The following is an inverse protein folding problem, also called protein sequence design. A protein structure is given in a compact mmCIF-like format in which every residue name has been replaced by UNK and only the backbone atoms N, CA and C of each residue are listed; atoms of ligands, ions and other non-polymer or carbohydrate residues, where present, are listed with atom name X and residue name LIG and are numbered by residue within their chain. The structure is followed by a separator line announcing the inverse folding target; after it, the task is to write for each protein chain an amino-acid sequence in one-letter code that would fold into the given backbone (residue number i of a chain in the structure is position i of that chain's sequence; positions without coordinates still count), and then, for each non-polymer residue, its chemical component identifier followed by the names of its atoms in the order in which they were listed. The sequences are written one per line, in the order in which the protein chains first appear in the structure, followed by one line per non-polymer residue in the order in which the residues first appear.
data_IF_289471085342
#
_entry.id   IF_289471085342
#
_cell.length_a   1.000
_cell.length_b   1.000
_cell.length_c   1.000
_cell.angle_alpha   90.00
_cell.angle_beta   90.00
_cell.angle_gamma   90.00
#
_symmetry.space_group_name_H-M   'P 1'
#
loop_
_entity.id
_entity.type
_entity.pdbx_description
1 polymer ?
2 polymer ?
3 water ?
#
# COMPACT_ATOMS: atom_id res chain seq x y z
N UNK A 1 -13.61 13.26 0.44
CA UNK A 1 -13.50 12.50 1.67
C UNK A 1 -12.08 12.20 2.10
N UNK A 2 -11.24 11.83 1.14
CA UNK A 2 -9.87 11.54 1.48
C UNK A 2 -8.95 11.62 0.27
N UNK A 3 -7.70 11.94 0.57
CA UNK A 3 -6.57 11.87 -0.33
C UNK A 3 -5.68 10.78 0.20
N UNK A 4 -5.03 10.03 -0.67
CA UNK A 4 -4.22 8.96 -0.16
C UNK A 4 -2.85 8.96 -0.83
N UNK A 5 -1.86 8.51 -0.08
CA UNK A 5 -0.51 8.30 -0.57
C UNK A 5 -0.35 6.82 -0.81
N UNK A 6 -0.06 6.45 -2.05
CA UNK A 6 0.23 5.08 -2.41
C UNK A 6 1.70 5.03 -2.86
N UNK A 7 2.53 4.27 -2.12
CA UNK A 7 3.96 4.19 -2.39
C UNK A 7 4.32 2.82 -2.95
N UNK A 8 5.06 2.82 -4.05
CA UNK A 8 5.43 1.62 -4.77
C UNK A 8 6.92 1.40 -4.60
N UNK A 9 7.35 0.29 -4.06
CA UNK A 9 8.77 0.00 -3.93
C UNK A 9 9.33 -0.53 -5.25
N UNK A 10 9.82 0.35 -6.11
CA UNK A 10 10.25 -0.04 -7.45
C UNK A 10 11.49 -0.95 -7.49
N UNK A 11 11.46 -1.90 -8.42
CA UNK A 11 12.55 -2.82 -8.63
C UNK A 11 13.65 -2.18 -9.46
N UNK A 13 11.74 0.65 -13.65
CA UNK A 13 11.24 -0.69 -13.91
C UNK A 13 9.73 -0.62 -14.03
N UNK A 14 9.09 -1.71 -14.43
CA UNK A 14 7.65 -1.65 -14.73
C UNK A 14 6.84 -1.46 -13.45
N UNK A 15 5.79 -0.67 -13.56
CA UNK A 15 4.90 -0.45 -12.43
C UNK A 15 3.69 -1.35 -12.43
N UNK A 16 3.22 -1.75 -13.60
CA UNK A 16 2.05 -2.59 -13.62
C UNK A 16 0.75 -1.82 -13.50
N UNK A 17 0.67 -0.65 -14.14
CA UNK A 17 -0.57 0.14 -14.13
C UNK A 17 -0.68 0.83 -15.48
N UNK A 18 -1.91 1.21 -15.83
CA UNK A 18 -2.17 2.04 -17.00
C UNK A 18 -2.91 3.30 -16.59
N UNK A 19 -2.70 4.36 -17.32
CA UNK A 19 -3.38 5.59 -16.97
C UNK A 19 -4.19 6.06 -18.16
N UNK A 20 -5.26 6.80 -17.86
CA UNK A 20 -6.03 7.49 -18.87
C UNK A 20 -6.10 8.96 -18.44
N UNK A 21 -6.42 9.80 -19.40
CA UNK A 21 -6.73 11.19 -19.15
C UNK A 21 -5.50 12.07 -19.19
N UNK A 22 -5.71 13.33 -18.81
CA UNK A 22 -4.69 14.34 -18.89
C UNK A 22 -5.12 15.51 -19.76
N UNK A 23 -4.24 16.50 -19.83
CA UNK A 23 -4.46 17.71 -20.62
C UNK A 23 -4.13 17.44 -22.09
N UNK A 35 -8.96 16.61 -17.96
CA UNK A 35 -9.83 16.61 -16.78
C UNK A 35 -9.24 15.76 -15.63
N UNK A 36 -7.92 15.59 -15.60
CA UNK A 36 -7.20 14.85 -14.60
C UNK A 36 -6.73 13.48 -15.11
N UNK A 37 -5.69 12.93 -14.46
CA UNK A 37 -5.09 11.65 -14.83
C UNK A 37 -5.55 10.54 -13.90
N UNK A 38 -6.08 9.46 -14.46
CA UNK A 38 -6.73 8.42 -13.69
C UNK A 38 -6.10 7.06 -13.97
N UNK A 39 -6.05 6.21 -12.95
CA UNK A 39 -5.62 4.83 -13.11
C UNK A 39 -6.74 4.05 -13.80
N UNK A 40 -6.45 3.55 -14.99
CA UNK A 40 -7.46 2.83 -15.76
C UNK A 40 -7.30 1.33 -15.66
N UNK A 41 -6.14 0.86 -15.25
CA UNK A 41 -5.83 -0.56 -15.16
C UNK A 41 -4.73 -0.81 -14.17
N UNK A 42 -4.84 -1.91 -13.45
CA UNK A 42 -3.79 -2.38 -12.56
C UNK A 42 -3.59 -3.87 -12.85
N UNK A 43 -2.40 -4.23 -13.33
CA UNK A 43 -2.12 -5.63 -13.62
C UNK A 43 -2.20 -6.37 -12.29
N UNK A 44 -2.95 -7.47 -12.21
CA UNK A 44 -3.21 -8.06 -10.88
C UNK A 44 -1.97 -8.38 -10.08
N UNK A 45 -0.93 -8.93 -10.73
CA UNK A 45 0.31 -9.33 -10.06
C UNK A 45 1.29 -8.19 -9.86
N UNK A 46 1.08 -7.06 -10.52
CA UNK A 46 2.13 -6.09 -10.69
C UNK A 46 2.43 -5.31 -9.44
N UNK A 47 3.44 -4.46 -9.55
CA UNK A 47 3.87 -3.72 -8.36
C UNK A 47 2.78 -2.77 -7.89
N UNK A 48 2.07 -2.16 -8.84
CA UNK A 48 1.04 -1.19 -8.46
C UNK A 48 -0.08 -1.85 -7.66
N UNK A 49 -0.55 -3.00 -8.15
CA UNK A 49 -1.59 -3.72 -7.42
C UNK A 49 -1.11 -4.12 -6.04
N UNK A 50 0.11 -4.66 -5.95
CA UNK A 50 0.65 -5.11 -4.67
C UNK A 50 0.77 -3.95 -3.68
N UNK A 51 1.04 -2.75 -4.18
CA UNK A 51 1.21 -1.55 -3.39
C UNK A 51 -0.11 -0.85 -3.06
N UNK A 52 -1.22 -1.30 -3.62
CA UNK A 52 -2.54 -0.82 -3.21
C UNK A 52 -3.14 0.19 -4.13
N UNK A 53 -2.55 0.42 -5.29
CA UNK A 53 -3.17 1.32 -6.23
C UNK A 53 -4.38 0.65 -6.84
N UNK A 54 -5.37 1.46 -7.21
CA UNK A 54 -6.64 0.91 -7.63
C UNK A 54 -7.16 1.70 -8.82
N UNK A 55 -7.82 0.97 -9.73
CA UNK A 55 -8.47 1.60 -10.85
C UNK A 55 -9.48 2.63 -10.35
N UNK A 56 -9.52 3.77 -11.04
CA UNK A 56 -10.31 4.90 -10.62
C UNK A 56 -9.56 5.91 -9.79
N UNK A 57 -8.40 5.54 -9.26
CA UNK A 57 -7.56 6.51 -8.55
C UNK A 57 -7.22 7.65 -9.49
N UNK A 58 -7.36 8.87 -9.01
CA UNK A 58 -6.94 10.03 -9.76
C UNK A 58 -5.55 10.42 -9.25
N UNK A 59 -4.56 10.48 -10.12
CA UNK A 59 -3.21 10.81 -9.67
C UNK A 59 -3.07 12.31 -9.50
N UNK A 60 -2.79 12.75 -8.27
CA UNK A 60 -2.58 14.17 -8.00
C UNK A 60 -1.10 14.55 -8.03
N UNK A 61 -0.21 13.68 -7.57
CA UNK A 61 1.19 14.03 -7.50
C UNK A 61 2.01 12.77 -7.59
N UNK A 62 3.23 12.90 -8.09
CA UNK A 62 4.18 11.80 -8.19
C UNK A 62 5.49 12.26 -7.57
N UNK A 63 5.89 11.66 -6.45
CA UNK A 63 7.14 12.04 -5.77
C UNK A 63 7.24 13.55 -5.63
N UNK A 64 6.14 14.16 -5.19
CA UNK A 64 6.08 15.59 -4.99
C UNK A 64 5.77 16.40 -6.23
N UNK A 65 5.80 15.81 -7.42
CA UNK A 65 5.48 16.53 -8.64
C UNK A 65 3.96 16.58 -8.83
N UNK A 66 3.41 17.79 -8.85
CA UNK A 66 1.97 17.95 -9.05
C UNK A 66 1.62 17.58 -10.48
N UNK A 67 0.73 16.59 -10.65
CA UNK A 67 0.26 16.21 -11.97
C UNK A 67 -1.25 16.36 -12.10
N UNK A 68 -1.89 17.14 -11.21
CA UNK A 68 -3.34 17.30 -11.28
C UNK A 68 -3.79 17.73 -12.67
N UNK A 69 -3.14 18.74 -13.23
CA UNK A 69 -3.49 19.28 -14.54
C UNK A 69 -2.42 18.95 -15.56
N UNK A 70 -1.75 17.82 -15.38
CA UNK A 70 -0.67 17.41 -16.27
C UNK A 70 -1.19 16.85 -17.58
N UNK A 71 -0.36 16.98 -18.61
CA UNK A 71 -0.57 16.29 -19.86
C UNK A 71 -0.58 14.79 -19.63
N UNK A 72 -1.14 14.05 -20.59
CA UNK A 72 -1.01 12.60 -20.52
C UNK A 72 0.47 12.22 -20.53
N UNK A 73 1.21 12.71 -21.54
CA UNK A 73 2.62 12.38 -21.64
C UNK A 73 3.38 12.87 -20.42
N UNK A 74 3.07 14.08 -19.96
CA UNK A 74 3.71 14.57 -18.75
C UNK A 74 3.49 13.59 -17.60
N UNK A 75 2.28 13.05 -17.49
CA UNK A 75 2.03 12.10 -16.40
C UNK A 75 2.85 10.83 -16.60
N UNK A 76 2.90 10.33 -17.84
CA UNK A 76 3.71 9.15 -18.12
C UNK A 76 5.16 9.41 -17.72
N UNK A 77 5.69 10.58 -18.09
CA UNK A 77 7.08 10.89 -17.80
C UNK A 77 7.34 10.98 -16.31
N UNK A 78 6.39 11.55 -15.58
CA UNK A 78 6.53 11.61 -14.14
C UNK A 78 6.56 10.22 -13.54
N UNK A 79 5.74 9.31 -14.07
CA UNK A 79 5.69 7.96 -13.51
C UNK A 79 6.94 7.16 -13.81
N UNK A 80 7.64 7.51 -14.90
CA UNK A 80 8.84 6.82 -15.30
C UNK A 80 10.13 7.52 -14.88
N UNK A 81 10.09 8.32 -13.80
CA UNK A 81 11.31 8.89 -13.25
C UNK A 81 12.29 7.77 -12.86
N UNK A 82 13.61 8.02 -12.86
CA UNK A 82 14.57 6.92 -12.61
C UNK A 82 14.48 6.12 -11.31
N UNK A 85 11.50 5.04 -3.87
CA UNK A 85 10.09 4.63 -3.95
C UNK A 85 9.28 5.62 -4.76
N UNK A 86 8.25 5.13 -5.45
CA UNK A 86 7.38 5.99 -6.26
C UNK A 86 6.17 6.30 -5.38
N UNK A 87 6.09 7.55 -4.89
CA UNK A 87 5.01 8.00 -4.01
C UNK A 87 3.93 8.71 -4.81
N UNK A 88 2.76 8.11 -4.90
CA UNK A 88 1.65 8.67 -5.67
C UNK A 88 0.61 9.20 -4.70
N UNK A 89 0.28 10.48 -4.84
CA UNK A 89 -0.84 11.07 -4.12
C UNK A 89 -2.06 10.94 -5.00
N UNK A 90 -3.09 10.29 -4.49
CA UNK A 90 -4.26 10.03 -5.32
C UNK A 90 -5.53 10.46 -4.59
N UNK A 91 -6.54 10.74 -5.38
CA UNK A 91 -7.89 10.96 -4.88
C UNK A 91 -8.86 10.04 -5.60
N UNK A 92 -9.88 9.57 -4.88
CA UNK A 92 -10.95 8.79 -5.50
C UNK A 92 -12.21 9.65 -5.46
N UNK A 93 -12.89 9.77 -6.60
CA UNK A 93 -14.06 10.64 -6.70
C UNK A 93 -15.24 10.03 -5.96
N UNK B 2 -10.34 6.10 -28.38
CA UNK B 2 -11.22 7.06 -27.73
C UNK B 2 -10.59 7.76 -26.52
N UNK B 3 -10.14 7.00 -25.53
CA UNK B 3 -9.37 7.57 -24.42
C UNK B 3 -8.02 6.86 -24.44
N UNK B 4 -6.95 7.58 -24.78
CA UNK B 4 -5.62 6.98 -24.82
C UNK B 4 -5.28 6.42 -23.45
N UNK B 5 -4.78 5.18 -23.43
CA UNK B 5 -4.38 4.49 -22.20
C UNK B 5 -2.94 4.05 -22.36
N UNK B 6 -2.10 4.30 -21.35
CA UNK B 6 -0.69 3.97 -21.47
C UNK B 6 -0.28 3.03 -20.35
N UNK B 7 0.37 1.92 -20.75
CA UNK B 7 0.91 0.94 -19.82
C UNK B 7 2.24 1.45 -19.27
N UNK B 8 2.41 1.35 -17.96
CA UNK B 8 3.62 1.84 -17.30
C UNK B 8 4.16 0.74 -16.40
N UNK C 1 16.45 1.41 5.58
CA UNK C 1 15.50 1.06 6.63
C UNK C 1 14.66 2.24 7.08
N UNK C 2 13.47 1.91 7.55
CA UNK C 2 12.56 2.93 8.05
C UNK C 2 11.60 2.33 9.03
N UNK C 3 11.12 3.19 9.94
CA UNK C 3 10.01 2.88 10.83
C UNK C 3 8.89 3.79 10.38
N UNK C 4 7.68 3.24 10.31
CA UNK C 4 6.56 4.05 9.91
C UNK C 4 5.31 3.71 10.67
N UNK C 5 4.42 4.71 10.74
CA UNK C 5 3.07 4.54 11.24
C UNK C 5 2.15 4.45 10.02
N UNK C 6 1.49 3.30 9.87
CA UNK C 6 0.51 3.04 8.83
C UNK C 6 -0.83 2.82 9.51
N UNK C 7 -1.81 3.63 9.12
CA UNK C 7 -3.15 3.54 9.65
C UNK C 7 -4.03 2.80 8.65
N UNK C 8 -4.78 1.81 9.15
CA UNK C 8 -5.66 1.01 8.31
C UNK C 8 -7.10 1.25 8.77
N UNK C 9 -7.96 1.84 7.95
CA UNK C 9 -9.37 2.04 8.37
C UNK C 9 -10.17 0.76 8.12
N UNK C 10 -10.15 -0.10 9.12
CA UNK C 10 -10.84 -1.35 9.01
C UNK C 10 -12.32 -1.11 8.79
N UNK C 11 -12.89 -1.86 7.86
CA UNK C 11 -14.31 -1.75 7.57
C UNK C 11 -15.19 -2.48 8.55
N UNK C 12 -14.64 -3.39 9.34
CA UNK C 12 -15.35 -4.52 9.89
C UNK C 12 -14.75 -5.83 9.43
N UNK C 13 -14.14 -5.86 8.27
CA UNK C 13 -13.84 -7.13 7.68
C UNK C 13 -12.36 -7.31 7.74
N UNK C 14 -11.83 -8.04 6.80
CA UNK C 14 -10.42 -8.44 6.91
C UNK C 14 -9.49 -7.28 6.65
N UNK C 15 -8.30 -7.39 7.21
CA UNK C 15 -7.25 -6.43 6.96
C UNK C 15 -6.57 -6.70 5.64
N UNK C 16 -6.57 -7.95 5.16
CA UNK C 16 -5.94 -8.28 3.90
C UNK C 16 -4.47 -8.55 4.06
N UNK C 17 -4.06 -9.14 5.18
CA UNK C 17 -2.66 -9.47 5.32
C UNK C 17 -2.55 -10.74 6.13
N UNK C 18 -1.39 -11.39 6.02
CA UNK C 18 -1.03 -12.50 6.87
C UNK C 18 0.25 -12.17 7.62
N UNK C 19 0.37 -12.70 8.81
CA UNK C 19 1.57 -12.53 9.61
C UNK C 19 2.15 -13.90 9.89
N UNK C 20 3.48 -13.94 10.06
CA UNK C 20 4.20 -15.11 10.50
C UNK C 20 5.03 -14.69 11.70
N UNK C 21 5.40 -15.66 12.50
CA UNK C 21 6.33 -15.37 13.57
C UNK C 21 5.66 -14.97 14.87
N UNK C 22 6.50 -14.42 15.74
CA UNK C 22 6.17 -14.13 17.11
C UNK C 22 7.18 -14.74 18.04
N UNK C 23 6.96 -14.51 19.33
CA UNK C 23 7.91 -14.95 20.35
C UNK C 23 7.81 -16.44 20.63
N UNK C 24 6.69 -17.08 20.32
CA UNK C 24 6.61 -18.54 20.39
C UNK C 24 7.31 -19.16 19.18
N UNK C 34 14.99 -10.55 15.71
CA UNK C 34 14.25 -9.50 15.01
C UNK C 34 12.90 -9.29 15.67
N UNK C 35 12.66 -8.10 16.20
CA UNK C 35 11.39 -7.84 16.90
C UNK C 35 10.22 -7.65 15.94
N UNK C 36 9.03 -7.90 16.46
CA UNK C 36 7.81 -7.67 15.71
C UNK C 36 7.34 -8.93 15.00
N UNK C 37 6.10 -8.91 14.56
CA UNK C 37 5.57 -10.02 13.76
C UNK C 37 5.72 -9.62 12.30
N UNK C 38 6.16 -10.57 11.48
CA UNK C 38 6.48 -10.30 10.11
C UNK C 38 5.20 -10.39 9.31
N UNK C 39 5.00 -9.41 8.45
CA UNK C 39 3.93 -9.50 7.46
C UNK C 39 4.42 -10.39 6.33
N UNK C 40 3.74 -11.51 6.12
CA UNK C 40 4.15 -12.52 5.14
C UNK C 40 3.31 -12.52 3.88
N UNK C 41 2.17 -11.84 3.89
CA UNK C 41 1.28 -11.77 2.76
C UNK C 41 0.45 -10.51 2.86
N UNK C 42 0.30 -9.84 1.72
CA UNK C 42 -0.53 -8.66 1.57
C UNK C 42 -1.33 -8.85 0.29
N UNK C 43 -2.63 -8.94 0.43
CA UNK C 43 -3.52 -9.11 -0.72
C UNK C 43 -3.63 -7.80 -1.48
N UNK C 44 -3.33 -7.80 -2.79
CA UNK C 44 -3.33 -6.54 -3.53
C UNK C 44 -4.63 -5.78 -3.40
N UNK C 45 -5.76 -6.49 -3.37
CA UNK C 45 -7.08 -5.89 -3.37
C UNK C 45 -7.53 -5.41 -2.00
N UNK C 46 -6.81 -5.77 -0.94
CA UNK C 46 -7.24 -5.56 0.43
C UNK C 46 -6.86 -4.22 1.02
N UNK C 47 -7.33 -4.02 2.25
CA UNK C 47 -7.11 -2.75 2.95
C UNK C 47 -5.65 -2.57 3.32
N UNK C 48 -4.96 -3.65 3.70
CA UNK C 48 -3.57 -3.53 4.07
C UNK C 48 -2.75 -3.01 2.90
N UNK C 49 -2.99 -3.55 1.71
CA UNK C 49 -2.26 -3.08 0.53
C UNK C 49 -2.57 -1.61 0.27
N UNK C 50 -3.86 -1.24 0.32
CA UNK C 50 -4.25 0.13 0.05
C UNK C 50 -3.60 1.07 1.04
N UNK C 51 -3.49 0.65 2.28
CA UNK C 51 -3.00 1.53 3.32
C UNK C 51 -1.47 1.63 3.33
N UNK C 52 -0.78 0.76 2.62
CA UNK C 52 0.65 0.86 2.46
C UNK C 52 1.49 -0.21 3.12
N UNK C 53 0.89 -1.24 3.69
CA UNK C 53 1.67 -2.31 4.28
C UNK C 53 2.25 -3.22 3.22
N UNK C 54 3.36 -3.87 3.58
CA UNK C 54 4.09 -4.73 2.65
C UNK C 54 4.61 -5.98 3.31
N UNK C 55 4.74 -7.04 2.50
CA UNK C 55 5.47 -8.23 2.96
C UNK C 55 6.87 -7.85 3.40
N UNK C 56 7.31 -8.45 4.49
CA UNK C 56 8.59 -8.12 5.07
C UNK C 56 8.55 -7.03 6.11
N UNK C 57 7.48 -6.23 6.18
CA UNK C 57 7.31 -5.29 7.27
C UNK C 57 7.20 -6.06 8.58
N UNK C 58 7.79 -5.53 9.62
CA UNK C 58 7.60 -6.06 10.96
C UNK C 58 6.70 -5.12 11.75
N UNK C 59 5.60 -5.65 12.28
CA UNK C 59 4.69 -4.85 13.06
C UNK C 59 5.26 -4.75 14.47
N UNK C 60 5.55 -3.53 14.92
CA UNK C 60 6.09 -3.29 16.24
C UNK C 60 5.03 -2.91 17.26
N UNK C 61 3.99 -2.21 16.83
CA UNK C 61 2.95 -1.74 17.74
C UNK C 61 1.65 -1.60 16.99
N UNK C 62 0.54 -1.82 17.70
CA UNK C 62 -0.80 -1.72 17.13
C UNK C 62 -1.59 -0.84 18.08
N UNK C 63 -1.97 0.34 17.63
CA UNK C 63 -2.76 1.26 18.45
C UNK C 63 -2.14 1.45 19.83
N UNK C 64 -0.81 1.66 19.84
CA UNK C 64 -0.11 1.94 21.08
C UNK C 64 0.26 0.71 21.86
N UNK C 65 -0.24 -0.46 21.49
CA UNK C 65 0.11 -1.71 22.14
C UNK C 65 1.39 -2.24 21.52
N UNK C 66 2.43 -2.37 22.33
CA UNK C 66 3.71 -2.89 21.88
C UNK C 66 3.58 -4.39 21.63
N UNK C 67 3.86 -4.82 20.41
CA UNK C 67 3.81 -6.23 20.08
C UNK C 67 5.17 -6.74 19.59
N UNK C 68 6.23 -6.00 19.90
CA UNK C 68 7.58 -6.38 19.48
C UNK C 68 7.89 -7.82 19.85
N UNK C 69 7.56 -8.21 21.08
CA UNK C 69 7.77 -9.56 21.58
C UNK C 69 6.47 -10.29 21.83
N UNK C 70 5.44 -9.97 21.06
CA UNK C 70 4.16 -10.64 21.23
C UNK C 70 4.26 -12.05 20.65
N UNK C 71 3.53 -12.97 21.28
CA UNK C 71 3.35 -14.27 20.68
C UNK C 71 2.58 -14.10 19.38
N UNK C 72 2.56 -15.16 18.58
CA UNK C 72 1.78 -15.15 17.35
C UNK C 72 0.32 -14.81 17.65
N UNK C 73 -0.28 -15.51 18.61
CA UNK C 73 -1.68 -15.29 18.94
C UNK C 73 -1.91 -13.87 19.45
N UNK C 74 -1.03 -13.40 20.33
CA UNK C 74 -1.16 -12.03 20.84
C UNK C 74 -1.19 -11.03 19.72
N UNK C 75 -0.32 -11.23 18.72
CA UNK C 75 -0.26 -10.33 17.59
C UNK C 75 -1.53 -10.38 16.77
N UNK C 76 -2.04 -11.60 16.52
CA UNK C 76 -3.31 -11.73 15.84
C UNK C 76 -4.38 -10.98 16.61
N UNK C 77 -4.41 -11.19 17.92
CA UNK C 77 -5.45 -10.57 18.73
C UNK C 77 -5.35 -9.06 18.69
N UNK C 78 -4.13 -8.53 18.67
CA UNK C 78 -3.94 -7.10 18.60
C UNK C 78 -4.46 -6.53 17.29
N UNK C 79 -4.23 -7.24 16.19
CA UNK C 79 -4.65 -6.70 14.91
C UNK C 79 -6.17 -6.74 14.76
N UNK C 80 -6.81 -7.71 15.40
CA UNK C 80 -8.25 -7.88 15.36
C UNK C 80 -8.93 -7.33 16.61
N UNK C 81 -8.36 -6.27 17.19
CA UNK C 81 -8.92 -5.56 18.34
C UNK C 81 -10.35 -5.19 17.95
N UNK C 82 -11.32 -5.16 18.88
CA UNK C 82 -12.73 -4.90 18.51
C UNK C 82 -13.05 -3.62 17.74
N UNK C 85 -9.94 2.61 13.15
CA UNK C 85 -8.66 2.91 12.51
C UNK C 85 -7.54 2.20 13.25
N UNK C 86 -6.82 1.35 12.56
CA UNK C 86 -5.76 0.55 13.16
C UNK C 86 -4.45 1.26 12.90
N UNK C 87 -3.80 1.77 13.95
CA UNK C 87 -2.52 2.47 13.80
C UNK C 87 -1.39 1.46 14.05
N UNK C 88 -0.67 1.10 12.99
CA UNK C 88 0.40 0.11 13.07
C UNK C 88 1.75 0.79 12.95
N UNK C 89 2.63 0.53 13.90
CA UNK C 89 4.02 0.94 13.78
C UNK C 89 4.81 -0.21 13.17
N UNK C 90 5.44 0.03 12.04
CA UNK C 90 6.12 -1.07 11.37
C UNK C 90 7.54 -0.67 11.09
N UNK C 91 8.40 -1.68 11.01
CA UNK C 91 9.79 -1.53 10.61
C UNK C 91 9.88 -2.12 9.21
N UNK C 92 10.55 -1.41 8.33
CA UNK C 92 10.75 -1.79 6.94
C UNK C 92 12.23 -1.71 6.60
N UNK C 93 12.73 -2.71 5.88
CA UNK C 93 14.12 -2.75 5.43
C UNK C 93 14.28 -1.72 4.34
N UNK D 2 9.19 -24.46 10.32
CA UNK D 2 7.75 -24.37 10.15
C UNK D 2 7.23 -23.20 11.00
N UNK D 3 6.66 -22.20 10.32
CA UNK D 3 6.14 -21.00 10.97
C UNK D 3 4.64 -20.90 10.76
N UNK D 4 3.90 -20.81 11.86
CA UNK D 4 2.47 -20.57 11.77
C UNK D 4 2.22 -19.28 11.00
N UNK D 5 1.27 -19.31 10.08
CA UNK D 5 0.88 -18.13 9.34
C UNK D 5 -0.62 -17.93 9.49
N UNK D 6 -1.05 -16.72 9.81
CA UNK D 6 -2.47 -16.41 9.98
C UNK D 6 -2.92 -15.27 9.10
N UNK D 7 -4.03 -15.45 8.39
CA UNK D 7 -4.64 -14.39 7.60
C UNK D 7 -5.54 -13.53 8.49
N UNK D 8 -5.46 -12.23 8.32
CA UNK D 8 -6.18 -11.29 9.15
C UNK D 8 -6.93 -10.32 8.27
#
# INVERSE_FOLDING_TARGET
GSVEEIRLPRAGGPLGLSIVGGSDHSSHPFGVQEPGVFISKVLPRGLAARSGLRVGDRILAVNGQDVRDATHQEAVSALLRPCLELSLLVRRD
KHFRETEV
GSVEEIRLPRAGGPLGLSIVGGSDHSSHPFGVQEPGVFISKVLPRGLAARSGLRVGDRILAVNGQDVRDATHQEAVSALLRPCLELSLLVRRD
KHFRETEV
#
